data_IF_491272381501
#
_entry.id   IF_491272381501
#
_cell.length_a   1.000
_cell.length_b   1.000
_cell.length_c   1.000
_cell.angle_alpha   90.00
_cell.angle_beta   90.00
_cell.angle_gamma   90.00
#
_symmetry.space_group_name_H-M   'P 1'
#
loop_
_entity.id
_entity.type
_entity.pdbx_description
1 polymer ?
#
# COMPACT_ATOMS: atom_id res chain seq x y z
N UNK A 1 12.80 6.30 8.43
CA UNK A 1 11.82 6.69 7.21
C UNK A 1 11.76 8.71 7.05
N UNK A 2 12.11 8.64 6.28
CA UNK A 2 12.08 9.99 5.94
C UNK A 2 10.98 10.75 6.37
N UNK A 3 11.11 12.27 6.60
CA UNK A 3 9.55 13.02 6.96
C UNK A 3 8.87 13.16 5.58
N UNK A 4 9.48 13.40 4.13
CA UNK A 4 8.59 12.65 3.17
C UNK A 4 7.56 11.89 3.24
N UNK A 5 7.87 10.72 3.63
CA UNK A 5 7.53 8.80 3.30
C UNK A 5 6.02 9.01 4.66
N UNK A 6 6.83 9.57 5.53
CA UNK A 6 5.54 10.13 7.03
C UNK A 6 4.77 11.01 6.61
N UNK A 7 5.29 11.54 5.74
CA UNK A 7 4.10 12.84 4.98
C UNK A 7 2.93 12.44 4.35
N UNK A 8 3.80 11.47 3.20
CA UNK A 8 2.90 10.71 2.21
C UNK A 8 1.97 9.57 2.70
N UNK A 9 2.35 9.41 3.35
CA UNK A 9 1.34 7.99 4.72
C UNK A 9 2.21 6.66 3.94
N UNK A 10 3.46 6.69 3.47
CA UNK A 10 4.04 5.61 2.27
C UNK A 10 4.52 4.63 3.66
N UNK A 11 4.02 4.29 5.25
CA UNK A 11 4.54 3.85 6.21
C UNK A 11 3.71 2.48 6.05
N UNK A 12 4.39 1.28 6.19
CA UNK A 12 2.99 -0.38 6.25
C UNK A 12 2.38 0.39 7.65
N UNK A 13 1.14 -0.34 7.53
CA UNK A 13 0.19 0.35 9.12
C UNK A 13 1.05 -0.65 10.14
N UNK A 14 0.73 0.07 11.29
CA UNK A 14 1.61 -0.86 12.44
C UNK A 14 0.89 -1.87 12.81
N UNK A 15 1.56 -3.02 13.37
CA UNK A 15 0.82 -4.54 13.38
C UNK A 15 -0.09 -4.33 14.80
N UNK A 16 0.03 -3.17 15.73
CA UNK A 16 -0.64 -3.33 16.83
C UNK A 16 -1.88 -2.81 16.35
N UNK A 17 -2.09 -1.75 15.73
CA UNK A 17 -3.52 -1.69 14.92
C UNK A 17 -4.24 -2.57 14.49
N UNK A 18 -4.03 -4.06 14.42
CA UNK A 18 -4.71 -5.19 14.14
C UNK A 18 -5.37 -5.79 15.42
N UNK A 19 -4.73 -5.70 16.36
CA UNK A 19 -4.77 -5.93 17.64
C UNK A 19 -6.68 -6.10 18.01
N UNK A 20 -7.24 -5.34 17.98
CA UNK A 20 -8.46 -4.72 18.36
C UNK A 20 -9.37 -6.25 17.47
N UNK A 21 -8.89 -5.79 15.93
CA UNK A 21 -9.87 -6.37 15.21
C UNK A 21 -9.58 -8.62 15.45
N UNK A 22 -8.48 -8.82 15.52
CA UNK A 22 -8.42 -10.26 15.78
C UNK A 22 -8.84 -10.63 17.37
N UNK A 23 -8.81 -9.55 18.69
CA UNK A 23 -10.02 -9.85 19.48
C UNK A 23 -11.25 -9.98 19.79
N UNK A 24 -11.45 -8.43 18.45
CA UNK A 24 -12.82 -8.60 18.63
C UNK A 24 -13.93 -9.76 17.97
N UNK A 25 -13.60 -9.91 16.68
CA UNK A 25 -13.47 -11.26 15.81
C UNK A 25 -13.62 -12.19 16.60
N UNK A 26 -12.54 -13.03 17.04
CA UNK A 26 -12.25 -13.99 18.29
C UNK A 26 -12.97 -13.90 19.20
N UNK A 27 -13.43 -13.14 20.09
CA UNK A 27 -14.44 -13.02 20.90
C UNK A 27 -15.96 -13.28 20.18
N UNK A 28 -16.32 -12.16 19.04
CA UNK A 28 -17.34 -12.62 18.31
C UNK A 28 -17.79 -14.25 17.95
N UNK A 29 -16.63 -14.67 17.79
CA UNK A 29 -16.81 -16.54 16.89
C UNK A 29 -17.28 -17.45 18.40
N UNK A 30 -16.30 -17.29 19.60
CA UNK A 30 -16.64 -17.80 21.09
C UNK A 30 -18.39 -17.38 21.18
N UNK A 31 -18.68 -15.65 21.54
CA UNK A 31 -20.00 -15.22 22.09
C UNK A 31 -21.22 -16.29 20.93
N UNK A 32 -21.12 -16.87 19.32
CA UNK A 32 -21.39 -16.82 18.75
C UNK A 32 -22.26 -18.02 18.97
N UNK A 33 -21.80 -19.19 19.73
CA UNK A 33 -22.13 -20.92 20.52
C UNK A 33 -22.65 -20.66 21.71
N UNK A 34 -22.70 -19.53 22.93
CA UNK A 34 -22.66 -19.20 23.62
C UNK A 34 -24.03 -18.05 24.00
N UNK A 35 -23.81 -16.89 23.58
CA UNK A 35 -24.74 -15.88 23.46
C UNK A 35 -25.02 -14.98 22.20
N UNK A 36 -25.54 -15.28 21.04
CA UNK A 36 -25.76 -14.94 19.68
C UNK A 36 -25.97 -13.02 19.68
N UNK A 37 -26.73 -13.11 20.40
CA UNK A 37 -26.88 -11.46 20.77
C UNK A 37 -25.77 -10.64 21.21
N UNK A 38 -25.08 -11.13 21.82
CA UNK A 38 -23.53 -10.43 21.88
C UNK A 38 -22.18 -10.66 20.59
N UNK A 39 -22.13 -11.52 20.76
CA UNK A 39 -21.58 -11.87 19.31
C UNK A 39 -21.70 -10.86 18.19
N UNK A 40 -23.17 -10.69 18.04
CA UNK A 40 -23.27 -9.37 16.34
C UNK A 40 -22.37 -8.13 16.74
N UNK A 41 -22.66 -7.38 18.25
CA UNK A 41 -22.06 -6.30 18.53
C UNK A 41 -20.59 -5.97 18.23
N UNK A 42 -20.01 -7.38 18.77
CA UNK A 42 -18.72 -7.81 18.60
C UNK A 42 -17.83 -8.11 17.06
N UNK A 43 -18.66 -8.83 16.18
CA UNK A 43 -18.44 -8.03 14.92
C UNK A 43 -18.37 -7.37 13.92
N UNK A 44 -19.59 -6.51 14.51
CA UNK A 44 -19.80 -4.86 14.02
C UNK A 44 -18.27 -4.22 14.20
N UNK A 45 -18.39 -4.02 15.76
CA UNK A 45 -16.92 -3.50 16.54
C UNK A 45 -15.89 -4.40 16.01
N UNK A 46 -15.69 -5.50 15.43
CA UNK A 46 -14.22 -6.23 14.61
C UNK A 46 -14.14 -5.61 13.50
N UNK A 47 -15.57 -5.69 12.63
CA UNK A 47 -15.47 -4.59 10.82
C UNK A 47 -15.21 -3.18 11.18
N UNK A 48 -15.31 -2.55 12.41
CA UNK A 48 -15.37 -1.45 12.24
C UNK A 48 -13.33 -1.06 12.57
N UNK A 49 -12.87 -1.82 13.48
CA UNK A 49 -11.69 -2.04 14.00
C UNK A 49 -10.65 -2.28 12.83
N UNK A 50 -11.32 -2.79 11.61
CA UNK A 50 -10.71 -3.11 10.40
C UNK A 50 -9.92 -1.34 9.76
N UNK A 51 -10.79 -0.47 10.06
CA UNK A 51 -10.63 0.85 9.60
C UNK A 51 -9.16 2.06 10.46
N UNK A 52 -8.67 0.96 11.71
CA UNK A 52 -7.61 1.29 12.57
C UNK A 52 -6.39 1.54 11.98
N UNK A 53 -6.16 0.84 11.53
CA UNK A 53 -5.00 0.38 10.52
C UNK A 53 -4.79 1.75 9.50
N UNK A 54 -5.77 2.10 9.10
CA UNK A 54 -6.04 3.14 7.81
C UNK A 54 -6.76 4.28 8.50
N UNK A 55 -5.97 5.33 8.87
CA UNK A 55 -6.44 6.51 9.60
C UNK A 55 -6.91 7.40 8.14
N UNK A 56 -8.00 8.13 8.35
CA UNK A 56 -8.55 8.65 7.45
C UNK A 56 -7.45 9.88 7.23
N UNK A 57 -6.53 9.58 6.02
CA UNK A 57 -5.49 10.40 5.71
C UNK A 57 -5.85 10.86 4.24
N UNK A 58 -5.45 12.09 3.57
CA UNK A 58 -5.49 11.92 2.36
C UNK A 58 -4.77 11.80 1.20
N UNK A 59 -5.43 10.51 0.78
CA UNK A 59 -4.15 9.98 0.07
C UNK A 59 -4.56 8.76 -1.13
N UNK A 60 -5.84 8.59 -1.51
CA UNK A 60 -6.94 7.95 -2.70
C UNK A 60 -6.87 9.05 -3.81
N UNK A 61 -7.63 10.05 -3.18
CA UNK A 61 -8.34 10.94 -4.11
C UNK A 61 -7.44 11.46 -5.20
N UNK A 62 -6.01 11.80 -4.66
CA UNK A 62 -4.76 12.59 -5.69
C UNK A 62 -3.91 11.71 -5.83
N UNK A 63 -4.29 10.50 -6.18
CA UNK A 63 -3.39 9.20 -6.67
C UNK A 63 -4.35 8.59 -7.74
N UNK A 64 -3.71 8.00 -8.67
CA UNK A 64 -4.64 7.10 -10.13
C UNK A 64 -3.71 6.17 -10.95
N UNK A 65 -4.24 4.90 -10.55
CA UNK A 65 -3.80 4.15 -11.30
C UNK A 65 -4.15 4.07 -12.24
N UNK A 66 -3.47 4.32 -13.33
CA UNK A 66 -4.58 4.12 -14.94
C UNK A 66 -3.80 2.42 -15.35
N UNK A 67 -2.78 2.48 -15.14
CA UNK A 67 -2.09 1.19 -15.62
C UNK A 67 -2.06 -0.36 -15.07
N UNK A 68 -2.81 -0.99 -14.48
CA UNK A 68 -2.87 -2.18 -13.87
C UNK A 68 -1.55 -2.86 -13.88
N UNK A 69 -0.91 -3.09 -13.11
CA UNK A 69 0.70 -3.93 -12.74
C UNK A 69 0.15 -4.78 -11.67
N UNK A 70 -0.29 -6.14 -12.24
CA UNK A 70 -0.08 -7.41 -11.50
C UNK A 70 1.28 -8.28 -11.44
N UNK A 71 2.10 -7.84 -10.15
CA UNK A 71 2.81 -8.88 -9.57
C UNK A 71 2.91 -10.60 -9.51
N UNK A 72 3.30 -11.11 -10.14
CA UNK A 72 3.77 -12.62 -9.76
C UNK A 72 3.66 -12.92 -8.02
N UNK A 73 4.07 -12.01 -7.09
CA UNK A 73 3.87 -12.28 -5.80
C UNK A 73 2.35 -11.85 -5.75
N UNK A 74 1.48 -11.01 -6.39
CA UNK A 74 -0.16 -10.53 -6.24
C UNK A 74 -0.85 -11.95 -6.36
N UNK A 75 -0.51 -12.84 -7.30
CA UNK A 75 -1.48 -13.87 -7.90
C UNK A 75 -1.19 -15.18 -6.42
N UNK A 76 -0.01 -15.21 -5.89
CA UNK A 76 0.46 -16.25 -5.10
C UNK A 76 -0.41 -15.63 -3.55
N UNK A 77 -0.61 -14.37 -3.33
CA UNK A 77 -0.71 -13.97 -2.29
C UNK A 77 -2.15 -13.61 -2.13
N UNK A 78 -2.41 -13.45 -3.35
CA UNK A 78 -4.52 -13.36 -3.28
C UNK A 78 -4.58 -15.24 -2.54
N UNK A 79 -4.32 -15.96 -3.60
CA UNK A 79 -4.37 -17.44 -3.19
C UNK A 79 -4.41 -17.61 -1.67
N UNK A 80 -3.53 -17.33 -0.98
CA UNK A 80 -3.16 -17.25 0.37
C UNK A 80 -4.37 -16.58 1.24
N UNK A 81 -4.36 -15.72 1.08
CA UNK A 81 -5.44 -14.48 1.53
C UNK A 81 -6.62 -15.23 1.79
N UNK A 82 -6.96 -15.78 0.67
CA UNK A 82 -8.38 -16.78 0.64
C UNK A 82 -8.35 -17.76 1.28
N UNK A 83 -7.44 -18.82 0.86
CA UNK A 83 -7.26 -20.14 1.29
C UNK A 83 -6.95 -19.96 2.98
N UNK A 84 -6.52 -19.43 3.54
CA UNK A 84 -6.37 -19.24 4.72
C UNK A 84 -7.51 -19.61 5.68
N UNK A 85 -8.14 -18.16 5.46
CA UNK A 85 -9.18 -17.96 6.12
C UNK A 85 -10.56 -19.05 5.95
N UNK A 86 -10.58 -19.64 4.45
CA UNK A 86 -11.17 -20.60 4.44
C UNK A 86 -11.26 -21.86 4.68
N UNK A 87 -10.36 -22.42 4.68
CA UNK A 87 -9.50 -23.81 5.68
C UNK A 87 -9.83 -23.65 7.09
N UNK A 88 -9.69 -22.30 7.59
CA UNK A 88 -10.31 -22.16 8.92
C UNK A 88 -11.45 -22.41 9.26
N UNK A 89 -12.55 -21.58 8.20
CA UNK A 89 -13.83 -21.73 8.40
C UNK A 89 -14.50 -23.36 7.94
N UNK A 90 -13.60 -23.90 6.77
CA UNK A 90 -14.18 -25.07 6.65
C UNK A 90 -13.54 -26.43 8.02
N UNK A 91 -12.85 -25.70 8.59
CA UNK A 91 -12.32 -27.13 9.48
C UNK A 91 -13.00 -26.51 10.55
N UNK A 92 -13.91 -25.36 11.21
CA UNK A 92 -14.67 -24.67 12.36
C UNK A 92 -16.06 -25.56 11.74
N UNK A 93 -16.35 -25.57 10.47
CA UNK A 93 -17.76 -26.17 10.24
C UNK A 93 -18.17 -27.78 10.13
N UNK A 94 -16.62 -28.18 9.81
CA UNK A 94 -16.50 -29.69 9.77
C UNK A 94 -16.08 -30.22 10.64
N UNK A 95 -15.49 -30.01 11.78
CA UNK A 95 -14.48 -30.32 12.81
C UNK A 95 -15.45 -30.51 14.25
N UNK A 96 -16.89 -30.27 14.40
CA UNK A 96 -17.61 -30.95 15.47
C UNK A 96 -17.22 -30.03 16.40
N UNK A 97 -18.42 -30.54 17.34
CA UNK A 97 -18.14 -30.24 18.74
C UNK A 97 -16.93 -30.50 19.78
N UNK A 98 -15.91 -31.01 19.09
CA UNK A 98 -14.82 -31.63 19.84
C UNK A 98 -13.42 -31.09 19.11
N UNK A 99 -12.53 -29.87 19.00
CA UNK A 99 -11.54 -30.19 18.57
C UNK A 99 -10.52 -31.51 18.92
N UNK A 100 -9.86 -32.32 18.56
CA UNK A 100 -8.49 -33.38 18.83
C UNK A 100 -9.35 -33.89 20.69
N UNK A 101 -10.49 -33.78 20.95
CA UNK A 101 -10.99 -34.76 22.08
C UNK A 101 -11.51 -33.36 23.18
N UNK A 102 -10.99 -32.29 22.46
CA UNK A 102 -10.74 -31.25 23.91
C UNK A 102 -12.58 -30.82 24.04
N UNK A 103 -12.63 -30.82 25.67
CA UNK A 103 -14.12 -29.98 26.38
C UNK A 103 -14.69 -28.91 25.31
N UNK A 104 -16.23 -28.91 24.89
CA UNK A 104 -16.45 -28.21 24.25
C UNK A 104 -16.05 -26.42 24.49
N UNK A 105 -15.72 -26.36 25.57
CA UNK A 105 -15.27 -24.83 25.69
C UNK A 105 -14.51 -24.19 25.69
N UNK A 106 -13.31 -25.45 25.46
CA UNK A 106 -11.70 -25.13 24.59
C UNK A 106 -11.89 -25.36 23.43
N UNK A 107 -12.86 -25.84 23.05
CA UNK A 107 -13.08 -25.99 21.49
C UNK A 107 -13.12 -24.74 20.66
N UNK A 108 -14.38 -24.28 21.45
CA UNK A 108 -14.75 -23.25 20.98
C UNK A 108 -14.35 -21.75 20.97
N UNK A 109 -13.00 -21.86 22.19
CA UNK A 109 -11.96 -20.48 22.82
C UNK A 109 -11.00 -20.73 21.69
N UNK A 110 -10.70 -22.01 21.20
CA UNK A 110 -9.83 -22.30 20.11
C UNK A 110 -9.97 -22.16 18.70
N UNK A 111 -11.19 -22.34 18.32
CA UNK A 111 -11.87 -22.05 16.42
C UNK A 111 -11.77 -20.34 16.71
N UNK A 112 -12.27 -20.12 18.29
CA UNK A 112 -12.35 -18.32 18.12
C UNK A 112 -11.27 -17.50 17.93
N UNK A 113 -9.99 -18.01 18.54
CA UNK A 113 -8.72 -17.77 18.45
C UNK A 113 -8.37 -17.68 16.90
N UNK A 114 -8.37 -18.95 16.26
CA UNK A 114 -7.87 -19.14 15.36
C UNK A 114 -8.65 -18.54 14.35
N UNK A 115 -9.98 -18.03 14.20
CA UNK A 115 -10.93 -17.17 13.58
C UNK A 115 -10.35 -15.90 13.76
N UNK A 116 -10.37 -15.13 14.38
CA UNK A 116 -9.85 -13.91 14.47
C UNK A 116 -8.54 -13.26 14.21
N UNK A 117 -7.62 -14.48 14.47
CA UNK A 117 -6.27 -14.53 13.97
C UNK A 117 -5.94 -14.81 12.52
N UNK A 118 -6.95 -15.47 12.18
CA UNK A 118 -6.80 -15.64 10.05
C UNK A 118 -7.54 -14.53 9.86
N UNK A 119 -8.44 -13.99 10.02
CA UNK A 119 -9.11 -12.96 9.00
C UNK A 119 -8.30 -11.96 9.46
N UNK A 120 -7.64 -11.28 10.54
CA UNK A 120 -6.97 -9.98 10.78
C UNK A 120 -5.60 -10.29 10.18
N UNK A 121 -4.94 -11.82 10.47
CA UNK A 121 -4.13 -12.25 8.81
C UNK A 121 -4.17 -11.85 7.80
N UNK A 122 -5.27 -12.38 6.83
CA UNK A 122 -5.90 -11.75 6.21
C UNK A 122 -5.63 -10.27 5.70
N UNK A 123 -6.73 -9.48 6.45
CA UNK A 123 -6.60 -8.03 6.01
C UNK A 123 -4.80 -7.17 6.66
N UNK A 124 -4.24 -7.61 7.48
CA UNK A 124 -2.94 -7.39 7.77
C UNK A 124 -2.15 -6.97 6.28
N UNK A 125 -2.26 -8.53 5.74
CA UNK A 125 -1.56 -8.87 4.45
C UNK A 125 -2.07 -7.99 3.00
N UNK A 126 -3.20 -7.66 3.40
CA UNK A 126 -4.01 -6.95 1.98
C UNK A 126 -3.45 -5.20 2.66
N UNK A 127 -3.56 -4.81 3.99
CA UNK A 127 -3.06 -3.35 4.19
C UNK A 127 -1.63 -3.44 3.64
N UNK A 128 -0.66 -4.18 3.48
CA UNK A 128 0.78 -3.93 3.30
C UNK A 128 0.88 -4.27 1.95
N UNK A 129 -0.17 -4.70 1.26
CA UNK A 129 -0.09 -4.98 -0.32
C UNK A 129 0.64 -3.51 -0.75
N UNK A 130 0.10 -2.31 -1.21
CA UNK A 130 0.63 -1.32 -2.22
C UNK A 130 2.42 -0.94 -1.62
N UNK A 131 2.81 -1.43 -0.40
CA UNK A 131 3.93 -1.18 -0.06
C UNK A 131 5.00 -2.44 -0.32
N UNK A 132 4.24 -3.64 -0.83
CA UNK A 132 5.00 -4.76 -1.44
C UNK A 132 4.84 -4.31 -2.86
N UNK A 133 3.73 -4.08 -3.39
CA UNK A 133 3.81 -3.92 -5.15
C UNK A 133 5.07 -2.43 -5.10
N UNK A 134 4.76 -1.54 -4.51
CA UNK A 134 5.84 -0.61 -4.89
C UNK A 134 7.30 -0.94 -5.10
N UNK A 135 7.68 -1.81 -4.24
CA UNK A 135 9.19 -2.25 -3.69
C UNK A 135 9.13 -3.59 -5.02
N UNK A 136 8.19 -4.10 -5.70
CA UNK A 136 8.38 -5.41 -6.56
C UNK A 136 8.89 -4.31 -8.05
N UNK A 137 7.48 -3.67 -8.20
CA UNK A 137 7.50 -3.03 -9.42
C UNK A 137 8.95 -2.52 -9.55
N UNK A 138 9.19 -1.61 -9.02
CA UNK A 138 10.83 -1.16 -8.78
C UNK A 138 11.77 -2.36 -9.36
N UNK A 139 12.07 -3.40 -8.42
CA UNK A 139 12.58 -4.25 -8.58
C UNK A 139 12.48 -4.76 -10.09
N UNK A 140 11.36 -5.16 -10.40
CA UNK A 140 10.85 -5.70 -12.12
C UNK A 140 11.87 -4.88 -13.20
N UNK A 141 11.28 -3.27 -13.00
CA UNK A 141 11.82 -2.02 -14.19
C UNK A 141 13.20 -2.09 -14.10
N UNK A 142 13.72 -2.13 -13.14
CA UNK A 142 15.24 -2.12 -12.69
C UNK A 142 15.63 -3.41 -13.41
N UNK A 143 15.29 -4.51 -13.19
CA UNK A 143 15.75 -6.14 -13.66
C UNK A 143 15.40 -6.25 -15.43
N UNK A 144 14.56 -5.56 -16.35
CA UNK A 144 14.22 -5.18 -16.90
C UNK A 144 14.67 -4.26 -17.90
N UNK A 145 15.21 -3.19 -17.07
CA UNK A 145 15.89 -1.94 -17.72
C UNK A 145 17.00 -2.22 -18.68
N UNK A 146 16.88 -1.68 -20.00
CA UNK A 146 18.07 -1.37 -20.18
C UNK A 146 18.67 -0.43 -20.27
N UNK A 147 20.47 -0.15 -20.05
CA UNK A 147 20.96 1.05 -19.33
C UNK A 147 21.22 2.12 -20.33
N UNK A 148 20.82 1.55 -21.67
CA UNK A 148 21.43 2.50 -23.24
C UNK A 148 20.50 3.61 -23.31
N UNK A 149 19.35 3.65 -22.37
CA UNK A 149 18.86 4.80 -22.99
C UNK A 149 18.93 5.77 -21.30
N UNK A 150 20.14 5.70 -20.60
CA UNK A 150 20.31 6.77 -19.30
C UNK A 150 21.34 7.39 -19.83
N UNK A 151 21.62 8.68 -20.03
CA UNK A 151 22.89 8.97 -20.34
C UNK A 151 23.52 10.07 -18.70
N UNK A 152 24.48 10.44 -18.67
CA UNK A 152 25.26 11.16 -17.93
C UNK A 152 24.62 12.28 -16.74
N UNK A 153 23.95 13.58 -18.52
CA UNK A 153 23.16 14.52 -18.57
C UNK A 153 22.12 14.47 -17.77
N UNK A 154 21.49 12.96 -17.75
CA UNK A 154 20.06 12.92 -17.14
C UNK A 154 20.18 12.17 -15.69
N UNK A 155 21.70 12.11 -14.91
CA UNK A 155 22.22 11.63 -13.86
C UNK A 155 22.22 12.91 -13.35
N UNK A 156 22.75 13.63 -13.94
CA UNK A 156 23.42 14.95 -13.55
C UNK A 156 21.90 16.06 -13.09
N UNK A 157 21.08 15.57 -14.11
CA UNK A 157 19.38 16.65 -14.13
C UNK A 157 18.61 16.10 -12.53
N UNK A 158 18.83 15.06 -12.35
CA UNK A 158 18.10 14.13 -11.54
C UNK A 158 18.78 14.41 -10.37
N UNK A 159 20.24 14.47 -9.90
CA UNK A 159 21.63 14.58 -8.85
C UNK A 159 21.05 16.17 -7.90
N UNK A 160 20.21 16.97 -8.84
CA UNK A 160 20.00 18.33 -8.23
C UNK A 160 18.84 17.92 -6.58
N UNK A 161 19.40 18.81 -5.90
CA UNK A 161 18.07 18.97 -4.74
C UNK A 161 17.11 19.29 -5.08
N UNK A 162 16.47 19.73 -5.60
CA UNK A 162 14.40 19.73 -5.94
C UNK A 162 14.61 18.58 -6.34
N UNK A 163 15.14 17.98 -7.62
CA UNK A 163 15.10 16.63 -8.56
C UNK A 163 14.71 15.54 -7.71
N UNK A 164 15.88 15.57 -6.75
CA UNK A 164 15.77 14.06 -5.76
C UNK A 164 14.57 14.56 -4.92
N UNK A 165 14.30 15.38 -4.28
CA UNK A 165 13.29 15.85 -3.42
C UNK A 165 11.88 14.87 -4.22
N UNK A 166 11.63 15.93 -5.38
CA UNK A 166 10.43 15.38 -5.78
C UNK A 166 9.89 13.94 -6.43
N UNK A 167 11.74 13.47 -7.00
CA UNK A 167 11.53 12.39 -6.94
C UNK A 167 11.46 11.04 -5.82
N UNK A 168 11.73 11.53 -4.61
CA UNK A 168 11.70 10.49 -3.14
C UNK A 168 10.06 10.94 -3.06
N UNK A 169 9.42 12.02 -3.39
CA UNK A 169 8.17 12.48 -3.16
C UNK A 169 6.98 11.53 -3.95
N UNK A 170 7.33 11.61 -5.33
CA UNK A 170 7.00 10.18 -6.18
C UNK A 170 6.90 9.15 -5.59
N UNK A 171 7.96 8.66 -5.44
CA UNK A 171 8.48 7.27 -4.67
C UNK A 171 7.42 7.19 -3.10
N UNK A 172 7.41 8.35 -2.25
CA UNK A 172 6.81 8.21 -1.38
C UNK A 172 5.42 7.56 -1.72
N UNK A 173 4.82 8.15 -2.65
CA UNK A 173 3.23 8.19 -3.13
C UNK A 173 3.31 6.72 -3.80
N UNK A 174 4.01 5.99 -4.56
CA UNK A 174 4.31 5.24 -5.04
C UNK A 174 4.26 5.61 -6.83
N UNK A 175 4.54 6.15 -7.21
CA UNK A 175 3.63 7.22 -8.35
C UNK A 175 5.04 7.10 -9.33
N UNK A 176 4.71 5.59 -9.70
CA UNK A 176 5.96 4.77 -10.35
C UNK A 176 5.06 4.48 -11.07
N UNK A 177 5.58 4.91 -12.83
CA UNK A 177 5.03 4.19 -14.66
C UNK A 177 3.39 3.56 -14.28
N UNK A 178 2.78 4.52 -14.72
CA UNK A 178 1.11 4.47 -14.76
C UNK A 178 0.43 4.26 -13.18
N UNK A 179 1.26 4.25 -12.21
CA UNK A 179 0.43 5.65 -10.76
C UNK A 179 0.92 6.78 -10.62
N UNK A 180 -0.02 7.80 -11.01
CA UNK A 180 0.40 9.15 -10.86
C UNK A 180 -0.10 9.96 -9.50
N UNK A 181 0.65 11.13 -9.24
CA UNK A 181 -0.19 11.87 -8.11
C UNK A 181 -0.11 13.18 -8.18
N UNK A 182 -1.21 13.98 -7.87
CA UNK A 182 -1.96 15.67 -8.18
C UNK A 182 -0.26 16.13 -7.68
N UNK A 183 -0.22 17.25 -8.15
CA UNK A 183 0.96 18.48 -8.07
C UNK A 183 0.77 19.12 -6.51
N UNK A 184 -0.83 19.10 -6.11
CA UNK A 184 -0.96 19.41 -4.73
C UNK A 184 -0.95 19.05 -3.90
N UNK A 185 -0.96 17.69 -3.99
CA UNK A 185 -0.65 16.49 -2.71
C UNK A 185 0.51 16.62 -2.96
N UNK A 186 1.46 16.36 -3.99
CA UNK A 186 3.12 16.72 -3.96
C UNK A 186 3.28 17.97 -3.05
N UNK A 187 2.56 18.78 -3.53
CA UNK A 187 3.03 20.16 -2.78
C UNK A 187 2.87 20.29 -1.20
N UNK A 188 1.71 19.49 -0.82
CA UNK A 188 1.80 19.55 0.43
C UNK A 188 2.73 19.02 1.06
N UNK A 189 3.11 17.08 0.39
CA UNK A 189 3.71 16.44 1.30
C UNK A 189 5.19 17.14 1.49
N UNK A 190 5.78 17.66 0.12
CA UNK A 190 7.03 18.64 0.32
C UNK A 190 7.44 19.71 1.07
N UNK A 191 6.40 20.33 1.37
CA UNK A 191 5.74 21.94 1.82
C UNK A 191 6.01 22.79 0.60
N UNK A 192 6.19 22.65 -0.46
CA UNK A 192 6.13 22.76 -1.76
C UNK A 192 5.35 23.91 -2.34
N UNK A 193 4.70 24.88 -2.69
CA UNK A 193 4.31 25.61 -3.83
C UNK A 193 4.10 24.77 -5.00
N UNK A 194 3.04 24.78 -5.54
CA UNK A 194 2.21 23.88 -7.08
C UNK A 194 3.19 24.49 -7.98
N UNK A 195 3.32 25.69 -7.64
CA UNK A 195 4.57 26.78 -9.30
C UNK A 195 5.73 25.75 -8.97
N UNK A 196 6.38 25.45 -7.59
CA UNK A 196 7.43 25.11 -7.41
C UNK A 196 7.48 23.39 -8.18
N UNK A 197 6.77 22.57 -7.34
CA UNK A 197 6.98 21.26 -8.67
C UNK A 197 6.20 20.92 -9.89
N UNK A 198 5.98 22.56 -10.13
CA UNK A 198 5.93 22.46 -11.94
C UNK A 198 7.45 22.74 -12.63
N UNK A 199 7.88 23.66 -11.88
CA UNK A 199 9.20 24.62 -12.25
C UNK A 199 9.80 23.18 -12.13
N UNK A 200 9.82 22.67 -11.13
CA UNK A 200 11.00 21.38 -10.55
C UNK A 200 10.93 20.03 -11.92
N UNK A 201 9.46 19.87 -12.27
CA UNK A 201 8.96 18.83 -12.82
C UNK A 201 9.19 19.11 -14.36
N UNK A 202 9.19 20.13 -14.82
CA UNK A 202 9.01 20.20 -16.21
C UNK A 202 10.46 20.13 -17.22
N UNK A 203 11.72 20.65 -16.60
CA UNK A 203 12.89 19.44 -17.03
C UNK A 203 12.91 18.58 -17.04
N UNK A 204 12.63 17.83 -15.94
CA UNK A 204 12.67 16.23 -16.03
C UNK A 204 11.91 15.88 -16.79
N UNK A 205 10.32 16.08 -17.42
CA UNK A 205 9.52 15.69 -18.07
C UNK A 205 10.45 15.71 -19.46
N UNK A 206 11.01 16.51 -19.79
CA UNK A 206 11.55 16.93 -21.23
C UNK A 206 12.38 15.72 -21.33
N UNK A 207 13.02 15.12 -20.46
CA UNK A 207 13.79 14.28 -20.12
C UNK A 207 13.29 12.56 -20.44
N UNK A 208 12.15 12.88 -20.62
CA UNK A 208 11.31 11.66 -19.52
C UNK A 208 11.53 10.81 -18.73
N UNK A 209 12.15 11.23 -17.64
CA UNK A 209 12.45 11.11 -16.53
C UNK A 209 11.57 10.74 -15.62
N UNK A 210 10.44 11.93 -15.75
CA UNK A 210 9.09 11.76 -15.14
C UNK A 210 8.13 12.10 -16.18
N UNK A 211 6.41 11.82 -16.00
CA UNK A 211 5.60 11.99 -16.53
C UNK A 211 4.74 13.18 -16.26
N UNK A 212 4.03 13.94 -17.13
CA UNK A 212 3.31 14.94 -16.73
C UNK A 212 1.92 15.08 -17.54
N UNK A 213 0.72 14.69 -16.40
CA UNK A 213 -0.48 14.52 -16.70
C UNK A 213 -1.35 15.61 -16.89
N UNK A 214 -1.95 16.59 -17.65
CA UNK A 214 -2.75 17.55 -17.73
C UNK A 214 -4.27 17.77 -18.45
N UNK A 215 -4.55 15.90 -18.54
CA UNK A 215 -6.19 15.56 -19.61
C UNK A 215 -7.28 15.88 -18.05
N UNK A 216 -7.20 15.54 -16.90
CA UNK A 216 -8.20 15.44 -16.04
C UNK A 216 -8.01 17.26 -15.02
N UNK A 217 -7.13 17.73 -15.56
CA UNK A 217 -6.79 18.97 -14.33
C UNK A 217 -7.76 19.78 -15.14
N UNK A 218 -8.70 20.22 -16.05
CA UNK A 218 -9.40 21.42 -16.22
C UNK A 218 -8.86 22.51 -16.31
N UNK A 219 -7.80 23.06 -16.42
CA UNK A 219 -7.14 24.13 -16.35
C UNK A 219 -6.09 24.07 -15.17
N UNK A 220 -6.46 23.59 -14.13
CA UNK A 220 -6.50 23.55 -12.62
C UNK A 220 -4.54 22.67 -12.38
N UNK A 221 -4.04 23.85 -12.36
CA UNK A 221 -2.28 23.45 -12.31
C UNK A 221 -2.08 22.19 -10.93
N UNK A 222 -2.88 22.74 -10.41
CA UNK A 222 -3.09 21.71 -8.97
C UNK A 222 -3.49 20.53 -8.80
N UNK A 223 -3.87 20.19 -10.29
CA UNK A 223 -4.64 18.51 -10.10
C UNK A 223 -4.09 18.02 -11.83
N UNK A 224 -2.78 18.77 -12.21
CA UNK A 224 -2.18 17.97 -12.66
C UNK A 224 -1.62 16.75 -12.27
N UNK A 225 -1.31 15.67 -12.81
CA UNK A 225 -0.54 14.22 -12.57
C UNK A 225 0.90 14.58 -12.73
N UNK A 226 1.44 13.94 -11.85
CA UNK A 226 2.74 13.69 -12.11
C UNK A 226 3.26 12.32 -11.99
N UNK A 227 4.19 11.43 -12.32
CA UNK A 227 4.74 10.40 -12.03
C UNK A 227 6.22 10.28 -12.40
N UNK A 228 6.81 9.25 -11.61
CA UNK A 228 8.07 8.58 -12.24
C UNK A 228 8.05 7.44 -13.18
N UNK A 229 8.99 7.86 -14.51
CA UNK A 229 8.61 6.81 -15.57
C UNK A 229 9.80 5.41 -14.89
N UNK A 230 9.91 4.86 -15.73
CA UNK A 230 10.57 3.60 -16.21
C UNK A 230 12.22 3.88 -15.94
N UNK A 231 12.64 4.71 -17.05
CA UNK A 231 14.03 5.57 -16.95
C UNK A 231 14.43 6.48 -15.58
N UNK A 232 13.08 7.55 -15.11
CA UNK A 232 13.52 8.03 -13.53
C UNK A 232 13.95 6.61 -12.80
N UNK A 233 13.23 5.93 -12.63
CA UNK A 233 13.09 4.86 -11.54
C UNK A 233 14.59 4.21 -11.87
N UNK A 234 15.67 4.09 -12.93
CA UNK A 234 16.25 2.87 -13.38
C UNK A 234 17.43 3.89 -12.70
N UNK A 235 17.63 5.77 -13.15
CA UNK A 235 18.17 6.96 -12.89
C UNK A 235 18.83 6.29 -11.13
N UNK A 236 17.73 6.77 -10.71
CA UNK A 236 17.77 7.05 -9.00
C UNK A 236 18.00 5.65 -8.59
N UNK A 237 18.32 4.70 -8.96
CA UNK A 237 19.61 3.74 -8.74
C UNK A 237 20.41 3.75 -8.77
N UNK A 238 21.18 3.97 -9.91
CA UNK A 238 22.30 4.61 -11.05
C UNK A 238 23.08 5.62 -9.75
N UNK A 239 21.88 6.69 -9.47
CA UNK A 239 22.50 7.47 -8.75
C UNK A 239 22.96 7.28 -6.93
N UNK A 240 21.88 6.07 -6.09
CA UNK A 240 22.11 5.22 -5.19
C UNK A 240 23.39 4.78 -5.01
N UNK A 241 24.00 3.71 -6.06
CA UNK A 241 25.10 2.76 -6.40
C UNK A 241 26.04 3.73 -6.48
N UNK A 242 25.80 5.24 -6.65
CA UNK A 242 27.42 5.97 -6.56
C UNK A 242 28.09 5.83 -8.29
N UNK A 243 27.21 5.58 -8.86
CA UNK A 243 26.79 5.90 -10.61
C UNK A 243 26.84 6.81 -11.12
#
# INVERSE_FOLDING_TARGET
>A
MGEIERRAGAGPPDFWKFIPMAVLLGSGRIFLDVEPWVAVPLFILGALAAFLPFPPGNTTRDVDGWKIHTTEGDKRRALVSVAAPATVMAIDILGGDSLLGLPPEWSTMIYGVAFGSAVTYGFSRQAMLPHRRKRELIQQIVENASLDEVTTSDLEALDQPGARTLARGLLAHGAIDGTRVMARQLARVLDWSVEQVHATARPLDQRGIISRSAIMSGGDPAKVYVELTEKGVVLLRELHQGR
#
